data_IF_173337761033
#
_entry.id   IF_173337761033
#
_cell.length_a   1.000
_cell.length_b   1.000
_cell.length_c   1.000
_cell.angle_alpha   90.00
_cell.angle_beta   90.00
_cell.angle_gamma   90.00
#
_symmetry.space_group_name_H-M   'P 1'
#
loop_
_entity.id
_entity.type
_entity.pdbx_description
1 polymer ?
#
# COMPACT_ATOMS: atom_id res chain seq x y z
N UNK A 1 -7.36 10.84 -5.13
CA UNK A 1 -5.64 11.77 -5.63
C UNK A 1 -4.95 10.46 -5.41
N UNK A 2 -3.35 10.82 -6.34
CA UNK A 2 -2.94 9.81 -6.51
C UNK A 2 -1.17 9.96 -5.77
N UNK A 3 -1.01 9.06 -5.05
CA UNK A 3 0.43 9.58 -4.41
C UNK A 3 1.40 9.04 -5.11
N UNK A 4 2.50 9.91 -5.55
CA UNK A 4 3.87 9.37 -6.67
C UNK A 4 4.34 8.45 -6.03
N UNK A 5 4.32 7.01 -6.73
CA UNK A 5 5.09 5.75 -6.32
C UNK A 5 3.84 4.55 -5.72
N UNK A 6 2.87 4.83 -5.35
CA UNK A 6 1.97 4.13 -5.54
C UNK A 6 1.60 3.76 -6.66
N UNK A 7 0.95 2.57 -7.09
CA UNK A 7 0.31 1.95 -8.33
C UNK A 7 -1.03 1.21 -7.90
N UNK A 8 -1.10 1.33 -6.84
CA UNK A 8 -2.50 0.48 -6.63
C UNK A 8 -2.49 0.36 -4.73
N UNK A 9 -4.15 0.22 -4.69
CA UNK A 9 -4.57 -0.08 -3.50
C UNK A 9 -5.55 -1.05 -3.30
N UNK A 10 -5.60 -2.00 -2.16
CA UNK A 10 -6.25 -3.36 -2.51
C UNK A 10 -7.12 -3.52 -0.59
N UNK A 11 -7.79 -4.29 -0.53
CA UNK A 11 -8.62 -4.55 0.91
C UNK A 11 -8.45 -6.03 0.66
N UNK A 12 -7.72 -6.75 1.68
CA UNK A 12 -7.22 -8.25 1.98
C UNK A 12 -6.44 -8.85 3.22
N UNK A 13 -6.24 -9.95 3.36
CA UNK A 13 -5.72 -10.01 4.68
C UNK A 13 -4.26 -10.00 4.92
N UNK A 14 -3.67 -9.33 6.10
CA UNK A 14 -2.23 -9.51 6.77
C UNK A 14 -2.54 -10.07 7.83
N UNK A 15 -1.83 -11.32 8.08
CA UNK A 15 -1.76 -12.16 9.14
C UNK A 15 -2.80 -12.76 9.25
N UNK A 16 -3.96 -12.91 8.62
CA UNK A 16 -5.48 -13.82 8.87
C UNK A 16 -6.04 -12.09 9.54
N UNK A 17 -6.20 -10.97 9.89
CA UNK A 17 -6.81 -9.50 9.73
C UNK A 17 -7.03 -8.71 8.77
N UNK A 18 -8.17 -8.45 8.79
CA UNK A 18 -8.51 -7.39 7.49
C UNK A 18 -7.26 -6.52 7.80
N UNK A 19 -6.86 -5.92 6.25
CA UNK A 19 -6.11 -4.70 6.19
C UNK A 19 -5.94 -4.08 4.80
N UNK A 20 -5.27 -2.78 4.76
CA UNK A 20 -5.59 -2.25 3.15
C UNK A 20 -3.66 -2.26 3.25
N UNK A 21 -3.88 -2.98 1.58
CA UNK A 21 -3.09 -3.46 1.13
C UNK A 21 -2.41 -1.78 0.30
N UNK A 22 -1.46 -1.39 0.04
CA UNK A 22 -0.64 -0.28 -0.58
C UNK A 22 0.06 -0.74 -1.58
N UNK A 23 -0.14 -1.08 -2.94
CA UNK A 23 0.84 -1.35 -4.05
C UNK A 23 1.58 -0.18 -4.07
N UNK A 24 3.36 -0.52 -4.46
CA UNK A 24 4.13 0.74 -4.77
C UNK A 24 5.33 0.05 -5.68
N UNK A 25 5.96 1.00 -6.27
CA UNK A 25 6.91 0.49 -7.30
C UNK A 25 8.22 -0.04 -6.60
N UNK A 26 8.52 0.94 -5.24
CA UNK A 26 9.33 0.82 -4.34
C UNK A 26 8.78 0.97 -3.21
N UNK A 27 9.53 0.07 -2.11
CA UNK A 27 9.52 0.70 -0.79
C UNK A 27 10.64 1.98 -0.33
N UNK A 28 9.99 3.37 -0.52
CA UNK A 28 10.92 4.13 0.11
C UNK A 28 10.92 4.61 1.77
N UNK A 29 11.61 5.33 2.26
CA UNK A 29 11.31 6.01 3.42
C UNK A 29 10.35 7.46 3.35
N UNK A 30 10.34 7.65 2.07
CA UNK A 30 9.98 8.87 1.70
C UNK A 30 7.85 8.51 1.78
N UNK A 31 7.89 7.49 1.21
CA UNK A 31 6.52 7.06 1.15
C UNK A 31 6.18 6.28 2.54
N UNK A 32 6.75 5.48 2.75
CA UNK A 32 6.26 5.28 4.21
C UNK A 32 6.11 6.28 5.55
N UNK A 33 6.42 7.38 5.34
CA UNK A 33 6.57 8.52 6.15
C UNK A 33 5.01 9.22 5.62
N UNK A 34 4.82 8.97 4.39
CA UNK A 34 3.24 9.41 3.82
C UNK A 34 2.26 9.08 4.03
N UNK A 35 2.34 7.39 3.84
CA UNK A 35 1.29 6.41 3.93
C UNK A 35 1.27 5.82 5.46
N UNK A 36 0.00 6.59 6.06
CA UNK A 36 -0.30 6.04 7.23
C UNK A 36 -0.35 5.08 7.69
N UNK A 37 -0.15 4.30 8.68
CA UNK A 37 0.14 3.12 8.81
C UNK A 37 -1.26 1.88 9.56
N UNK A 38 -2.21 3.36 9.69
CA UNK A 38 -3.81 2.56 9.80
C UNK A 38 -4.72 3.57 9.35
N UNK A 39 -5.76 3.20 8.73
CA UNK A 39 -7.03 3.96 8.26
C UNK A 39 -7.79 2.99 8.50
N UNK A 40 -8.82 4.28 9.29
CA UNK A 40 -10.61 3.30 10.41
C UNK A 40 -10.25 2.26 10.64
N UNK A 41 -8.49 2.10 11.88
CA UNK A 41 -9.13 0.89 12.64
C UNK A 41 -8.15 -0.41 11.29
N UNK A 42 -7.98 -0.26 10.78
CA UNK A 42 -7.49 -1.12 9.86
C UNK A 42 -5.96 -1.11 9.26
N UNK A 43 -5.03 -1.56 9.69
CA UNK A 43 -3.60 -1.90 9.61
C UNK A 43 -3.39 -1.63 7.64
N UNK A 44 -2.52 -0.58 7.97
CA UNK A 44 -1.94 -0.34 5.98
C UNK A 44 -0.41 -1.08 6.20
N UNK A 45 -0.54 -2.05 4.98
CA UNK A 45 0.63 -2.57 4.57
C UNK A 45 1.23 -2.11 3.28
N UNK A 46 2.48 -1.86 3.43
CA UNK A 46 3.08 -1.00 2.20
C UNK A 46 3.58 -2.71 1.60
N UNK A 47 3.38 -2.52 0.54
CA UNK A 47 3.84 -4.10 -0.47
C UNK A 47 4.60 -3.46 -1.89
N UNK A 48 5.82 -4.07 -1.86
CA UNK A 48 6.22 -3.38 -3.22
C UNK A 48 6.38 -4.54 -4.01
N UNK A 49 5.63 -4.33 -5.32
CA UNK A 49 5.08 -4.87 -6.66
C UNK A 49 5.86 -4.67 -7.95
N UNK A 50 6.37 -3.39 -7.71
CA UNK A 50 6.95 -2.35 -8.95
C UNK A 50 5.67 -2.08 -10.38
N UNK A 51 5.73 -1.68 -11.48
CA UNK A 51 5.07 -1.73 -12.11
C UNK A 51 4.37 -2.43 -12.16
N UNK A 52 2.45 -1.87 -12.18
CA UNK A 52 1.53 -2.67 -12.11
C UNK A 52 0.80 -2.29 -14.30
N UNK A 53 0.68 -3.09 -14.85
CA UNK A 53 -0.23 -2.61 -16.46
C UNK A 53 -0.66 -3.55 -16.43
N UNK A 54 -1.98 -3.22 -17.06
CA UNK A 54 -2.93 -3.89 -17.75
C UNK A 54 -2.37 -5.06 -19.08
N UNK A 55 -3.02 -5.79 -19.32
CA UNK A 55 -2.70 -7.35 -20.56
C UNK A 55 -3.19 -6.82 -21.68
#
# INVERSE_FOLDING_TARGET
>A
MSLAGVVGTAQGLCEGKPCIKVYVIQNTPALSHKIPSSLEGYPVKIEATGPISAL
#
